data_IF_598027215823
#
_entry.id   IF_598027215823
#
_cell.length_a   1.000
_cell.length_b   1.000
_cell.length_c   1.000
_cell.angle_alpha   90.00
_cell.angle_beta   90.00
_cell.angle_gamma   90.00
#
_symmetry.space_group_name_H-M   'P 1'
#
loop_
_entity.id
_entity.type
_entity.pdbx_description
1 polymer ?
#
# COMPACT_ATOMS: atom_id res chain seq x y z
N UNK A 1 12.35 22.06 2.02
CA UNK A 1 11.87 21.81 0.85
C UNK A 1 11.00 20.80 1.29
N UNK A 2 9.74 20.22 0.30
CA UNK A 2 9.08 18.71 0.44
C UNK A 2 10.25 18.20 -1.03
N UNK A 3 10.80 16.62 -0.68
CA UNK A 3 11.51 15.83 -1.22
C UNK A 3 10.96 14.68 -1.80
N UNK A 4 10.15 14.45 -0.78
CA UNK A 4 9.12 13.01 -1.16
C UNK A 4 8.01 13.64 -1.11
N UNK A 5 6.72 12.95 -1.53
CA UNK A 5 5.35 12.38 -1.59
C UNK A 5 5.13 11.48 -1.87
N UNK A 6 3.80 10.93 -1.21
CA UNK A 6 3.15 9.06 -1.36
C UNK A 6 2.00 10.17 -2.15
N UNK A 7 1.58 9.10 -3.40
CA UNK A 7 0.09 9.49 -3.62
C UNK A 7 -0.51 8.45 -4.25
N UNK A 8 -1.95 8.15 -3.53
CA UNK A 8 -2.64 7.03 -3.85
C UNK A 8 -3.71 7.39 -4.65
N UNK A 9 -4.17 6.68 -5.68
CA UNK A 9 -5.49 7.46 -6.41
C UNK A 9 -6.86 6.61 -6.12
N UNK A 10 -7.06 7.40 -4.93
CA UNK A 10 -8.78 6.59 -3.52
C UNK A 10 -9.67 7.36 -4.05
N UNK A 11 -10.51 7.82 -5.22
CA UNK A 11 -11.09 8.73 -5.66
C UNK A 11 -12.69 8.74 -4.42
N UNK A 12 -12.63 7.06 -4.17
CA UNK A 12 -13.80 7.03 -3.10
C UNK A 12 -13.11 6.71 -1.89
N UNK A 13 -12.07 6.97 -1.45
CA UNK A 13 -11.31 6.55 -0.22
C UNK A 13 -10.59 5.52 0.24
N UNK A 14 -10.32 5.26 1.52
CA UNK A 14 -9.66 3.95 2.18
C UNK A 14 -11.21 3.38 2.73
N UNK A 15 -11.10 1.63 2.19
CA UNK A 15 -12.49 1.32 2.49
C UNK A 15 -11.95 0.70 3.94
N UNK A 16 -12.85 0.42 4.86
CA UNK A 16 -12.73 -0.14 5.77
C UNK A 16 -14.30 -0.63 6.57
N UNK A 17 -13.81 -2.02 6.90
CA UNK A 17 -15.46 -2.54 8.14
C UNK A 17 -15.39 -1.92 9.26
N UNK A 18 -16.73 -2.53 10.50
CA UNK A 18 -16.18 -2.20 11.71
C UNK A 18 -14.98 -2.72 12.26
N UNK A 19 -14.52 -1.90 13.25
CA UNK A 19 -13.18 -2.57 13.94
C UNK A 19 -13.41 -3.62 14.96
N UNK A 20 -12.07 -4.51 14.23
CA UNK A 20 -11.77 -5.88 15.03
C UNK A 20 -10.55 -5.81 15.66
N UNK A 21 -10.92 -6.69 17.17
CA UNK A 21 -9.57 -6.74 17.34
C UNK A 21 -8.61 -7.88 16.88
N UNK A 22 -7.14 -7.29 17.14
CA UNK A 22 -5.59 -8.33 16.68
C UNK A 22 -5.74 -9.07 18.40
N UNK A 23 -4.28 -9.97 18.10
CA UNK A 23 -3.93 -10.36 19.38
C UNK A 23 -4.32 -9.34 20.73
N UNK A 24 -3.87 -10.00 22.09
CA UNK A 24 -4.70 -8.97 22.83
C UNK A 24 -5.28 -8.08 22.97
N UNK A 25 -6.29 -8.54 21.82
CA UNK A 25 -7.89 -7.88 22.24
C UNK A 25 -7.40 -6.33 22.04
N UNK A 26 -6.05 -5.77 21.13
CA UNK A 26 -5.97 -4.54 21.01
C UNK A 26 -6.82 -4.18 19.59
N UNK A 27 -7.23 -2.93 19.57
CA UNK A 27 -8.18 -2.62 18.83
C UNK A 27 -7.36 -2.34 16.69
N UNK A 28 -8.11 -2.90 15.75
CA UNK A 28 -7.55 -3.16 13.98
C UNK A 28 -8.67 -2.94 13.31
N UNK A 29 -7.61 -2.45 12.57
CA UNK A 29 -8.92 -2.09 11.33
C UNK A 29 -8.95 -3.24 10.59
N UNK A 30 -10.46 -3.33 10.07
CA UNK A 30 -11.05 -4.74 9.78
C UNK A 30 -11.10 -4.41 8.53
N UNK A 31 -11.39 -5.20 7.70
CA UNK A 31 -12.07 -5.19 5.84
C UNK A 31 -13.05 -6.59 5.77
N UNK A 32 -13.85 -6.65 5.80
CA UNK A 32 -14.66 -7.18 5.24
C UNK A 32 -15.39 -6.83 3.89
N UNK A 33 -15.38 -7.70 2.68
CA UNK A 33 -15.71 -6.75 1.78
C UNK A 33 -17.03 -6.46 1.41
N UNK A 34 -17.94 -7.34 2.15
CA UNK A 34 -19.48 -6.66 2.37
C UNK A 34 -20.12 -6.23 2.86
N UNK A 35 -19.22 -5.46 3.81
CA UNK A 35 -19.94 -4.65 4.85
C UNK A 35 -19.02 -3.55 5.01
N UNK A 36 -17.79 -3.05 4.12
CA UNK A 36 -16.94 -1.94 3.76
C UNK A 36 -17.53 -0.78 3.88
N UNK A 37 -17.28 0.48 3.89
CA UNK A 37 -17.42 1.67 3.26
C UNK A 37 -15.82 2.74 3.31
N UNK A 38 -16.27 3.44 2.26
CA UNK A 38 -15.05 4.17 1.75
C UNK A 38 -15.27 5.62 2.70
N UNK A 39 -14.17 6.20 3.03
CA UNK A 39 -13.38 6.94 3.75
C UNK A 39 -12.63 7.93 3.00
N UNK A 40 -12.90 9.32 3.40
CA UNK A 40 -12.55 10.62 2.44
C UNK A 40 -12.53 11.66 3.03
N UNK A 41 -12.08 12.69 2.82
CA UNK A 41 -12.18 14.11 3.74
C UNK A 41 -13.26 14.08 3.52
N UNK A 42 -13.33 13.65 5.19
CA UNK A 42 -15.40 13.94 5.85
C UNK A 42 -15.91 12.87 5.03
N UNK A 43 -15.98 12.57 4.29
CA UNK A 43 -17.29 12.07 3.23
C UNK A 43 -16.92 10.27 3.89
N UNK A 44 -18.07 9.70 3.49
CA UNK A 44 -18.44 7.98 3.75
C UNK A 44 -19.04 7.90 2.69
N UNK A 45 -18.68 6.80 1.59
CA UNK A 45 -18.66 5.96 0.35
C UNK A 45 -19.36 4.89 0.58
N UNK A 46 -20.73 4.25 0.22
CA UNK A 46 -21.24 3.03 0.35
C UNK A 46 -21.72 3.11 -0.87
N UNK A 47 -22.18 1.83 -0.82
CA UNK A 47 -23.22 1.03 -2.32
C UNK A 47 -22.50 1.13 -3.07
N UNK A 48 -23.03 0.36 -4.49
CA UNK A 48 -22.81 -0.07 -5.67
C UNK A 48 -22.10 0.98 -5.97
N UNK A 49 -22.41 2.39 -6.15
CA UNK A 49 -22.09 3.18 -7.37
C UNK A 49 -21.91 4.75 -7.07
N UNK A 50 -21.10 5.04 -6.10
CA UNK A 50 -20.04 6.18 -4.79
C UNK A 50 -20.61 6.87 -5.66
N UNK A 51 -20.37 7.47 -7.15
CA UNK A 51 -20.12 8.23 -7.92
C UNK A 51 -21.30 8.33 -8.70
N UNK A 52 -22.34 8.12 -8.20
CA UNK A 52 -23.48 7.51 -9.16
C UNK A 52 -23.80 7.12 -10.56
N UNK A 53 -22.73 6.22 -11.01
CA UNK A 53 -22.37 5.97 -12.32
C UNK A 53 -20.85 4.39 -12.07
N UNK A 54 -21.42 3.77 -12.86
CA UNK A 54 -20.13 3.04 -13.41
C UNK A 54 -18.70 4.13 -14.32
N UNK A 55 -17.67 3.67 -13.80
CA UNK A 55 -16.43 3.84 -14.33
C UNK A 55 -15.72 2.88 -15.59
N UNK A 56 -15.12 3.14 -16.42
CA UNK A 56 -14.73 1.84 -17.02
C UNK A 56 -12.72 1.98 -16.80
N UNK A 57 -12.64 1.07 -17.35
CA UNK A 57 -10.93 0.89 -16.94
C UNK A 57 -10.44 2.02 -17.72
N UNK A 58 -10.72 1.89 -19.07
CA UNK A 58 -10.27 3.23 -19.71
C UNK A 58 -10.24 4.33 -19.52
N UNK A 59 -11.17 5.20 -19.13
CA UNK A 59 -11.98 6.44 -18.21
C UNK A 59 -10.64 6.44 -16.96
N UNK A 60 -10.17 5.34 -15.98
CA UNK A 60 -9.80 5.89 -15.46
C UNK A 60 -8.18 5.61 -15.48
N UNK A 61 -7.67 4.70 -17.13
CA UNK A 61 -6.49 5.15 -17.23
C UNK A 61 -5.94 6.55 -17.95
N UNK A 62 -7.62 7.23 -18.42
CA UNK A 62 -7.39 7.91 -19.02
C UNK A 62 -6.84 9.34 -17.98
N UNK A 63 -7.91 9.47 -17.52
CA UNK A 63 -7.67 10.46 -16.08
C UNK A 63 -6.31 10.53 -15.43
N UNK A 64 -5.52 9.25 -15.23
CA UNK A 64 -4.16 8.87 -14.56
C UNK A 64 -3.43 9.79 -15.63
N UNK A 65 -3.54 9.57 -16.81
CA UNK A 65 -2.56 9.68 -17.97
C UNK A 65 -2.68 11.08 -18.11
N UNK A 66 -3.90 11.59 -17.89
CA UNK A 66 -3.74 13.19 -18.10
C UNK A 66 -3.16 13.93 -16.93
N UNK A 67 -3.91 13.23 -15.54
CA UNK A 67 -2.77 13.93 -14.23
C UNK A 67 -1.37 13.87 -14.36
N UNK A 68 -0.66 12.43 -14.77
CA UNK A 68 0.59 12.15 -14.20
C UNK A 68 1.29 13.04 -15.28
N UNK A 69 0.61 13.27 -16.48
CA UNK A 69 1.41 13.83 -17.36
C UNK A 69 1.35 15.73 -17.30
N UNK A 70 0.73 16.07 -16.53
CA UNK A 70 0.75 17.58 -15.76
C UNK A 70 1.51 17.50 -14.77
N UNK A 71 1.87 16.55 -13.48
CA UNK A 71 2.76 16.41 -12.40
C UNK A 71 4.00 16.17 -12.72
N UNK A 72 4.41 15.30 -13.68
CA UNK A 72 5.94 14.81 -13.83
C UNK A 72 6.74 16.06 -14.35
N UNK A 73 6.19 17.08 -15.21
CA UNK A 73 7.25 17.80 -15.38
C UNK A 73 7.64 18.94 -14.14
N UNK A 74 6.49 19.05 -13.40
CA UNK A 74 7.12 19.80 -11.75
C UNK A 74 7.99 19.14 -11.03
N UNK A 75 7.32 17.63 -10.81
CA UNK A 75 8.22 16.87 -10.32
C UNK A 75 9.62 16.77 -10.57
N UNK A 76 10.01 16.55 -11.56
CA UNK A 76 11.44 16.64 -12.21
C UNK A 76 12.09 18.09 -11.72
N UNK A 77 11.12 19.03 -12.06
CA UNK A 77 11.88 20.41 -12.19
C UNK A 77 11.94 21.20 -10.72
N UNK A 78 11.33 20.47 -9.61
CA UNK A 78 11.57 21.34 -8.27
C UNK A 78 12.68 19.85 -7.81
N UNK A 79 12.75 18.39 -8.33
CA UNK A 79 13.41 17.88 -7.55
C UNK A 79 12.61 16.42 -6.56
N UNK A 80 11.11 16.82 -6.82
CA UNK A 80 10.69 16.21 -5.84
C UNK A 80 10.23 14.40 -6.48
N UNK A 81 10.26 13.47 -5.32
CA UNK A 81 10.08 12.03 -5.44
C UNK A 81 8.78 11.58 -5.58
N UNK A 82 7.72 11.25 -6.23
CA UNK A 82 6.49 10.82 -6.04
C UNK A 82 6.76 8.94 -5.84
N UNK A 83 6.03 8.79 -4.61
CA UNK A 83 5.95 7.15 -5.04
C UNK A 83 4.33 7.08 -4.61
N UNK A 84 4.06 5.91 -5.46
CA UNK A 84 2.64 5.58 -6.02
C UNK A 84 2.23 4.54 -4.56
N UNK A 85 1.59 4.71 -3.98
CA UNK A 85 1.00 3.67 -2.72
C UNK A 85 0.21 2.86 -3.37
N UNK A 86 -0.42 1.61 -3.02
CA UNK A 86 -1.40 0.52 -3.54
C UNK A 86 -2.76 1.09 -3.41
N UNK A 87 -3.59 0.78 -4.34
CA UNK A 87 -5.15 0.82 -4.16
C UNK A 87 -5.77 0.27 -2.91
N UNK A 88 -6.07 0.49 -1.89
CA UNK A 88 -6.10 0.10 -0.62
C UNK A 88 -7.69 -0.10 -0.25
N UNK A 89 -8.97 -0.88 -0.56
CA UNK A 89 -8.15 -2.36 -0.27
C UNK A 89 -7.93 -2.16 -2.54
N UNK A 90 -7.02 -3.79 -2.74
CA UNK A 90 -6.49 -3.68 -4.17
C UNK A 90 -7.74 -5.00 -4.65
N UNK A 91 -9.01 -4.37 -4.49
CA UNK A 91 -10.02 -4.73 -5.30
C UNK A 91 -9.99 -4.54 -6.31
N UNK A 92 -10.58 -5.72 -7.65
CA UNK A 92 -10.79 -4.98 -9.24
C UNK A 92 -11.78 -4.05 -9.27
N UNK A 93 -12.72 -3.54 -8.23
CA UNK A 93 -13.65 -2.65 -8.42
C UNK A 93 -14.30 -2.18 -7.13
N UNK A 94 -14.55 -1.01 -6.89
CA UNK A 94 -14.70 -0.57 -5.42
C UNK A 94 -16.03 0.68 -5.54
N UNK A 95 -17.10 0.56 -5.34
CA UNK A 95 -18.10 1.46 -5.98
C UNK A 95 -18.52 2.01 -7.33
N UNK A 96 -18.08 1.32 -8.09
CA UNK A 96 -18.53 1.29 -9.24
C UNK A 96 -17.27 2.07 -9.67
N UNK A 97 -15.84 2.23 -9.07
CA UNK A 97 -14.81 2.60 -9.81
C UNK A 97 -13.79 1.52 -9.97
N UNK A 98 -13.18 0.86 -11.01
CA UNK A 98 -12.01 0.41 -11.50
C UNK A 98 -11.03 0.63 -10.89
N UNK A 99 -9.94 -0.27 -9.87
CA UNK A 99 -8.70 -0.10 -8.98
C UNK A 99 -7.79 -0.90 -10.05
N UNK A 100 -7.79 -0.97 -11.80
CA UNK A 100 -6.89 -0.96 -12.83
C UNK A 100 -5.56 -0.77 -12.57
N UNK A 101 -5.19 0.57 -11.94
CA UNK A 101 -4.15 0.87 -11.99
C UNK A 101 -3.07 0.71 -10.96
N UNK A 102 -3.10 0.71 -9.45
CA UNK A 102 -2.71 0.49 -8.55
C UNK A 102 -3.05 -0.79 -7.46
N UNK A 103 -3.96 -1.48 -8.46
CA UNK A 103 -5.03 -2.99 -7.36
C UNK A 103 -3.31 -3.86 -7.83
N UNK A 104 -2.75 -4.02 -8.96
CA UNK A 104 -1.71 -5.30 -9.04
C UNK A 104 -0.70 -4.97 -10.08
N UNK A 105 0.01 -5.88 -9.90
CA UNK A 105 1.64 -5.54 -10.59
C UNK A 105 1.47 -5.22 -12.20
N UNK A 106 0.50 -5.29 -13.09
CA UNK A 106 0.66 -5.20 -14.24
C UNK A 106 -0.25 -3.76 -14.67
N UNK A 107 -0.66 -3.11 -14.09
CA UNK A 107 -1.47 -2.12 -13.36
C UNK A 107 -0.22 -0.78 -13.15
N UNK A 108 0.69 -1.48 -12.33
CA UNK A 108 1.54 -0.41 -11.82
C UNK A 108 2.96 -0.51 -12.44
N UNK A 109 3.24 -1.46 -13.95
CA UNK A 109 3.97 -1.39 -14.99
C UNK A 109 3.32 -0.04 -15.54
N UNK A 110 2.57 -0.53 -15.98
CA UNK A 110 1.80 0.22 -17.18
C UNK A 110 1.82 2.29 -16.64
N UNK A 111 1.60 2.40 -15.60
CA UNK A 111 1.47 3.35 -14.72
C UNK A 111 2.56 3.98 -14.88
N UNK A 112 3.36 3.36 -14.63
CA UNK A 112 5.64 3.81 -14.60
C UNK A 112 5.63 4.31 -15.91
N UNK A 113 5.65 3.23 -16.68
CA UNK A 113 5.62 3.38 -18.37
C UNK A 113 5.03 5.22 -19.05
N UNK A 114 3.94 4.99 -18.23
CA UNK A 114 2.96 6.29 -19.03
C UNK A 114 4.05 7.37 -18.52
N UNK A 115 4.02 7.34 -16.96
CA UNK A 115 4.99 8.50 -16.12
C UNK A 115 6.06 8.54 -16.49
N UNK A 116 7.14 7.92 -17.42
CA UNK A 116 8.30 7.78 -17.80
C UNK A 116 9.39 8.38 -17.50
N UNK A 117 9.43 8.94 -15.89
CA UNK A 117 9.72 9.95 -14.93
C UNK A 117 10.89 9.10 -13.84
N UNK A 118 12.20 9.77 -14.15
CA UNK A 118 12.79 9.29 -12.89
C UNK A 118 12.06 10.25 -11.50
N UNK A 119 11.42 10.97 -11.40
CA UNK A 119 10.73 11.40 -10.06
C UNK A 119 9.52 10.45 -9.54
N UNK A 120 9.29 9.78 -10.21
CA UNK A 120 7.83 8.72 -10.18
C UNK A 120 8.59 7.72 -9.94
N UNK A 121 8.32 6.79 -8.93
CA UNK A 121 8.53 5.70 -8.43
C UNK A 121 7.26 4.86 -7.68
N UNK A 122 7.46 3.91 -6.47
CA UNK A 122 6.24 3.25 -6.25
C UNK A 122 6.81 3.45 -4.48
N UNK A 123 5.62 3.22 -3.89
CA UNK A 123 5.64 2.87 -2.30
C UNK A 123 4.99 1.88 -2.16
N UNK A 124 5.84 0.81 -1.99
CA UNK A 124 5.06 -0.54 -2.12
C UNK A 124 4.33 -0.79 -0.14
N UNK A 125 3.20 -0.64 -0.08
CA UNK A 125 2.83 -0.81 0.96
C UNK A 125 2.21 -2.61 1.11
N UNK A 126 3.54 -2.94 1.56
CA UNK A 126 3.63 -4.76 1.90
C UNK A 126 2.11 -5.52 2.14
N UNK A 127 1.36 -4.71 3.20
CA UNK A 127 0.48 -5.19 4.04
C UNK A 127 -0.90 -4.64 2.34
N UNK A 128 -1.49 -3.94 2.00
CA UNK A 128 -2.20 -3.44 0.85
C UNK A 128 -1.54 -5.09 0.03
N UNK A 129 -0.14 -5.01 -0.26
CA UNK A 129 -0.11 -6.03 -1.06
C UNK A 129 -0.67 -7.30 -1.02
N UNK A 130 -0.29 -7.77 0.78
CA UNK A 130 -0.93 -9.06 1.01
C UNK A 130 -2.24 -9.04 1.43
N UNK A 131 -3.21 -8.12 1.28
CA UNK A 131 -4.53 -8.11 1.13
C UNK A 131 -5.15 -8.58 -0.18
N UNK A 132 -4.71 -8.05 -1.47
CA UNK A 132 -4.63 -8.37 -2.08
C UNK A 132 -4.26 -9.95 -2.37
N UNK A 133 -3.31 -10.83 -2.22
CA UNK A 133 -2.73 -12.07 -2.54
C UNK A 133 -2.55 -12.41 -3.33
N UNK A 134 -3.39 -13.21 -4.59
CA UNK A 134 -3.08 -13.70 -5.56
C UNK A 134 -3.51 -13.17 -6.79
N UNK A 135 -4.74 -12.11 -6.63
CA UNK A 135 -5.01 -10.90 -7.42
C UNK A 135 -4.00 -9.74 -8.01
N UNK A 136 -2.63 -9.39 -6.64
CA UNK A 136 -2.25 -8.44 -7.17
C UNK A 136 -0.93 -9.00 -8.47
N UNK A 137 -1.07 -10.21 -9.44
CA UNK A 137 -0.42 -10.94 -10.13
C UNK A 137 1.11 -11.41 -9.96
N UNK A 138 1.86 -10.66 -8.48
CA UNK A 138 2.68 -10.95 -8.24
C UNK A 138 2.69 -11.17 -6.57
N UNK A 139 3.34 -11.87 -6.21
CA UNK A 139 3.71 -11.79 -4.67
C UNK A 139 3.99 -10.54 -3.94
N UNK A 140 4.21 -10.36 -2.72
CA UNK A 140 5.19 -9.06 -2.32
C UNK A 140 6.57 -9.11 -2.56
N UNK A 141 7.44 -10.32 -2.47
CA UNK A 141 8.57 -10.67 -2.78
C UNK A 141 9.10 -10.20 -4.07
N UNK A 142 8.29 -10.85 -4.76
CA UNK A 142 8.53 -10.95 -6.40
C UNK A 142 7.97 -9.39 -6.90
N UNK A 143 7.27 -8.15 -6.30
CA UNK A 143 6.86 -7.50 -6.40
C UNK A 143 8.06 -6.56 -6.01
N UNK A 144 9.12 -6.72 -5.05
CA UNK A 144 9.83 -6.06 -4.04
C UNK A 144 11.30 -6.69 -5.09
N UNK A 145 11.47 -7.21 -5.46
CA UNK A 145 12.23 -7.70 -6.55
C UNK A 145 12.12 -7.11 -7.91
N UNK A 146 10.71 -6.64 -8.33
CA UNK A 146 10.86 -6.30 -9.71
C UNK A 146 10.92 -5.24 -10.08
N UNK A 147 10.28 -4.12 -8.69
CA UNK A 147 10.52 -2.56 -8.23
C UNK A 147 12.09 -1.91 -7.98
N UNK A 148 12.34 -2.88 -7.23
CA UNK A 148 13.58 -2.99 -7.11
C UNK A 148 14.88 -2.79 -8.31
N UNK A 149 14.38 -3.81 -9.41
CA UNK A 149 15.40 -3.69 -10.26
C UNK A 149 15.15 -3.25 -11.33
N UNK A 150 14.25 -2.33 -11.63
CA UNK A 150 13.76 -0.92 -12.17
C UNK A 150 13.78 0.02 -11.27
N UNK A 151 14.76 -0.02 -10.36
CA UNK A 151 15.38 1.76 -9.22
C UNK A 151 14.08 1.92 -9.09
N UNK A 152 12.75 1.79 -8.70
CA UNK A 152 11.35 2.14 -8.63
C UNK A 152 11.41 2.09 -7.17
N UNK A 153 11.99 1.54 -6.34
CA UNK A 153 11.17 1.13 -4.98
C UNK A 153 11.94 1.75 -3.95
N UNK A 154 11.19 2.96 -3.94
CA UNK A 154 11.68 3.88 -2.91
C UNK A 154 11.13 4.30 -1.18
N UNK A 155 9.87 3.43 -0.97
CA UNK A 155 9.43 3.15 0.16
C UNK A 155 8.59 2.09 0.54
N UNK A 156 8.70 1.78 1.73
CA UNK A 156 8.02 0.19 2.21
C UNK A 156 6.90 0.89 3.40
N UNK A 157 5.56 0.41 3.30
CA UNK A 157 4.79 0.61 4.45
C UNK A 157 4.93 -0.89 4.45
N UNK A 158 5.24 -1.41 6.37
CA UNK A 158 5.80 -2.58 6.46
C UNK A 158 5.19 -3.22 7.66
N UNK A 159 3.39 -3.95 7.23
CA UNK A 159 2.64 -4.09 7.91
C UNK A 159 1.77 -5.10 7.54
N UNK A 160 1.17 -5.52 8.15
CA UNK A 160 0.78 -6.96 7.87
C UNK A 160 -0.64 -7.52 8.39
N UNK A 161 -1.20 -8.49 7.80
CA UNK A 161 -2.77 -9.06 7.59
C UNK A 161 -3.06 -10.83 8.09
N UNK A 162 -4.32 -10.75 8.95
CA UNK A 162 -4.47 -12.20 8.91
C UNK A 162 -4.69 -13.11 8.37
N UNK A 163 -5.40 -12.12 6.75
CA UNK A 163 -5.06 -12.85 5.39
C UNK A 163 -5.76 -12.32 4.48
N UNK A 164 -6.02 -12.71 3.53
CA UNK A 164 -6.01 -11.78 2.13
C UNK A 164 -7.48 -11.49 1.79
N UNK A 165 -8.29 -10.54 1.19
CA UNK A 165 -9.27 -10.58 0.86
C UNK A 165 -9.91 -11.55 0.29
N UNK A 166 -11.35 -11.92 0.97
CA UNK A 166 -12.51 -11.26 0.99
C UNK A 166 -12.73 -10.03 2.87
N UNK A 167 -11.75 -11.02 3.04
CA UNK A 167 -11.75 -10.34 4.90
C UNK A 167 -10.17 -10.53 5.42
N UNK A 168 -10.01 -9.70 6.26
CA UNK A 168 -8.78 -9.54 6.80
C UNK A 168 -9.22 -8.32 7.95
N UNK A 169 -8.07 -8.56 9.22
CA UNK A 169 -7.89 -7.75 10.45
C UNK A 169 -6.42 -7.59 9.86
N UNK A 170 -6.23 -6.39 10.49
CA UNK A 170 -4.61 -5.74 10.57
C UNK A 170 -4.08 -5.88 11.91
N UNK A 171 -2.96 -7.11 11.94
CA UNK A 171 -2.19 -7.31 12.75
C UNK A 171 -1.27 -6.40 13.12
N UNK A 172 -0.50 -6.53 14.72
CA UNK A 172 0.80 -6.72 14.56
C UNK A 172 2.08 -7.15 13.88
N UNK A 173 3.07 -6.61 13.83
CA UNK A 173 4.04 -6.95 12.63
C UNK A 173 4.34 -8.24 12.33
N UNK A 174 4.21 -8.79 13.62
CA UNK A 174 5.03 -10.63 13.88
C UNK A 174 3.97 -11.30 14.12
N UNK A 175 2.62 -10.76 13.67
CA UNK A 175 1.54 -11.69 14.18
C UNK A 175 0.12 -11.83 13.08
N UNK A 176 0.93 -11.36 11.96
CA UNK A 176 -0.15 -12.05 10.41
C UNK A 176 0.07 -12.87 9.71
N UNK A 177 -0.30 -13.49 8.30
CA UNK A 177 -0.12 -14.66 7.70
C UNK A 177 1.44 -14.58 6.51
N UNK A 178 1.80 -13.16 6.81
CA UNK A 178 3.07 -13.24 5.94
C UNK A 178 4.06 -13.27 7.04
N UNK A 179 5.53 -14.33 6.79
CA UNK A 179 6.64 -14.26 7.57
C UNK A 179 7.15 -13.29 7.67
N UNK A 180 6.99 -11.96 8.22
CA UNK A 180 8.16 -10.61 7.79
C UNK A 180 9.67 -10.89 7.56
N UNK A 181 9.99 -11.70 8.29
CA UNK A 181 11.62 -11.89 7.78
C UNK A 181 11.31 -12.01 6.68
N UNK A 182 10.81 -12.79 5.63
CA UNK A 182 11.15 -13.11 4.44
C UNK A 182 11.11 -11.72 3.78
N UNK A 183 9.91 -10.52 4.08
CA UNK A 183 10.15 -9.42 3.25
C UNK A 183 11.35 -8.71 3.81
N UNK A 184 11.95 -8.32 4.85
CA UNK A 184 13.02 -7.38 5.23
C UNK A 184 14.48 -8.48 4.69
N UNK A 185 14.84 -9.94 4.51
CA UNK A 185 15.54 -10.68 3.34
C UNK A 185 15.80 -10.09 2.47
N UNK A 186 14.32 -10.25 1.94
CA UNK A 186 14.51 -9.78 0.02
C UNK A 186 14.52 -8.63 -0.02
N UNK A 187 14.17 -7.32 1.27
CA UNK A 187 14.87 -6.22 0.95
C UNK A 187 16.26 -5.76 0.97
N UNK A 188 16.98 -6.30 1.86
CA UNK A 188 18.33 -6.82 2.04
C UNK A 188 19.00 -7.30 0.38
N UNK A 189 18.24 -8.62 0.29
CA UNK A 189 18.33 -9.11 -1.19
C UNK A 189 19.10 -7.96 -2.36
N UNK A 190 17.95 -7.28 -2.23
CA UNK A 190 17.17 -6.38 -3.66
C UNK A 190 18.38 -4.63 -3.26
N UNK A 191 19.62 -4.47 -2.42
CA UNK A 191 19.59 -3.25 -1.32
C UNK A 191 19.51 -2.15 -1.34
N UNK A 192 17.71 -2.53 -0.81
CA UNK A 192 17.11 -1.57 -0.41
C UNK A 192 17.22 -0.18 0.18
N UNK A 193 17.44 0.86 0.23
CA UNK A 193 17.99 1.72 0.56
C UNK A 193 16.89 3.02 0.97
N UNK A 194 15.88 2.58 0.78
CA UNK A 194 14.33 3.68 0.73
C UNK A 194 14.06 3.44 2.25
N UNK A 195 12.84 4.44 2.63
CA UNK A 195 12.35 4.51 3.63
C UNK A 195 11.36 3.33 4.20
N UNK A 196 11.09 2.79 5.34
CA UNK A 196 10.55 1.70 5.71
C UNK A 196 10.19 2.21 6.96
N UNK A 197 8.76 1.91 6.59
CA UNK A 197 7.48 2.45 8.06
C UNK A 197 7.04 1.36 8.27
N UNK A 198 6.57 1.30 10.26
CA UNK A 198 5.84 0.59 10.07
C UNK A 198 4.44 1.26 10.29
N UNK A 199 3.68 0.49 9.70
CA UNK A 199 2.57 0.89 9.20
C UNK A 199 1.14 0.92 9.80
N UNK A 200 0.26 0.95 10.09
CA UNK A 200 -1.28 0.73 10.66
C UNK A 200 -0.74 -0.02 11.46
N UNK A 201 -0.28 0.37 12.57
CA UNK A 201 0.00 -0.25 13.53
C UNK A 201 -0.47 -0.09 15.05
N UNK A 202 -1.26 -1.30 15.57
CA UNK A 202 -2.12 -1.53 16.38
C UNK A 202 -1.50 -0.89 18.21
N UNK A 203 -2.97 -0.73 18.60
CA UNK A 203 -2.14 0.06 20.01
C UNK A 203 -2.27 -0.82 21.07
N UNK A 204 -1.04 -0.51 21.67
CA UNK A 204 -0.33 -1.39 22.96
C UNK A 204 -1.03 -0.29 24.31
N UNK A 205 -1.60 -1.66 25.88
CA UNK A 205 -1.07 -0.58 26.75
C UNK A 205 0.07 -0.03 26.58
N UNK A 206 -0.19 2.00 27.43
CA UNK A 206 0.89 2.60 26.97
C UNK A 206 0.41 3.64 26.04
N UNK A 207 -0.34 3.47 25.10
CA UNK A 207 -1.07 3.47 23.81
C UNK A 207 -0.24 3.62 22.62
N UNK A 208 -0.18 4.34 21.39
CA UNK A 208 -0.20 4.81 20.30
C UNK A 208 1.61 4.59 20.57
N UNK A 209 2.07 5.12 21.14
CA UNK A 209 3.86 5.30 20.81
C UNK A 209 4.27 4.06 21.59
N UNK A 210 3.49 3.04 22.32
CA UNK A 210 4.04 1.81 22.52
C UNK A 210 4.14 1.04 21.49
N UNK A 211 3.07 0.71 20.71
CA UNK A 211 2.85 0.24 19.60
C UNK A 211 3.67 0.21 18.38
N UNK A 212 4.19 1.55 18.28
CA UNK A 212 5.16 2.18 17.43
C UNK A 212 6.64 1.29 17.56
N UNK A 213 6.89 2.03 18.79
CA UNK A 213 7.88 1.38 19.96
C UNK A 213 8.51 -0.02 19.86
N UNK A 214 7.43 -1.06 19.57
CA UNK A 214 7.19 -2.28 19.33
C UNK A 214 7.40 -2.58 18.33
N UNK A 215 6.92 -2.17 17.35
CA UNK A 215 6.90 -3.00 15.96
C UNK A 215 8.60 -1.83 15.42
N UNK A 216 8.86 -0.80 15.69
CA UNK A 216 10.31 -0.25 15.08
C UNK A 216 11.12 -1.07 15.75
N UNK A 217 11.23 -1.47 17.08
CA UNK A 217 12.03 -2.72 17.61
C UNK A 217 12.37 -4.14 17.03
N UNK A 218 11.27 -4.25 16.35
CA UNK A 218 11.21 -5.88 15.62
C UNK A 218 11.51 -5.76 14.47
N UNK A 219 11.19 -4.66 14.00
CA UNK A 219 11.89 -4.28 12.33
C UNK A 219 13.42 -4.20 12.84
N UNK A 220 13.86 -3.29 13.69
CA UNK A 220 15.23 -2.84 13.77
C UNK A 220 15.89 -4.69 14.30
N UNK A 221 15.15 -5.67 14.78
CA UNK A 221 15.81 -6.93 15.05
C UNK A 221 16.08 -7.76 14.10
N UNK A 222 14.55 -6.97 13.07
CA UNK A 222 14.82 -7.90 11.50
C UNK A 222 16.42 -7.71 10.69
N UNK A 223 16.12 -6.17 10.75
CA UNK A 223 17.23 -5.70 10.02
C UNK A 223 18.76 -6.85 10.22
N UNK A 224 18.75 -6.08 11.70
CA UNK A 224 20.12 -6.51 12.00
C UNK A 224 20.04 -8.05 12.07
N UNK A 225 19.43 -9.34 12.20
CA UNK A 225 19.15 -10.52 11.75
C UNK A 225 19.58 -10.21 10.05
N UNK A 226 18.69 -9.61 9.30
CA UNK A 226 19.64 -9.42 7.98
C UNK A 226 20.95 -9.31 7.18
N UNK A 227 21.46 -8.76 8.15
CA UNK A 227 22.78 -7.71 7.73
C UNK A 227 23.83 -8.95 8.50
N UNK A 228 23.42 -9.80 9.55
CA UNK A 228 24.48 -11.20 9.89
C UNK A 228 24.09 -12.32 9.44
N UNK A 229 23.63 -12.38 8.15
CA UNK A 229 23.60 -13.20 7.23
C UNK A 229 24.02 -12.82 5.84
#
# INVERSE_FOLDING_TARGET
GIFYTTYAHMGNGIWSSEQETTRGAAPARAFNLKTAKGYWAGKVFEGRLTHGRKYSKDEIWENYTYFIKQVVPVAEELGIRIGIHPDDPPVPELGGVPRCIFGNFDGYLRALEIANSPNIGVCLCCGTWLEGGKETGKDVLEAIRAFAKMGKLWKIHFRNVSAPIPYFVETFVDNGYMDMWQIMKTLREVDFRGALIADHVPTMVGGRMAGWAYSIGYIKALLARANGE
#
